data_IF_438614945934
#
_entry.id   IF_438614945934
#
_cell.length_a   1.000
_cell.length_b   1.000
_cell.length_c   1.000
_cell.angle_alpha   90.00
_cell.angle_beta   90.00
_cell.angle_gamma   90.00
#
_symmetry.space_group_name_H-M   'P 1'
#
loop_
_entity.id
_entity.type
_entity.pdbx_description
1 polymer ?
#
# COMPACT_ATOMS: atom_id res chain seq x y z
N UNK A 1 12.43 -10.51 2.93
CA UNK A 1 11.46 -10.38 2.47
C UNK A 1 10.50 -9.02 2.43
N UNK A 2 10.32 -8.70 0.83
CA UNK A 2 9.62 -7.46 1.20
C UNK A 2 8.10 -7.70 0.64
N UNK A 3 7.11 -6.66 1.29
CA UNK A 3 5.98 -6.68 1.16
C UNK A 3 5.17 -5.51 0.68
N UNK A 4 4.37 -5.97 0.25
CA UNK A 4 2.76 -4.98 -0.33
C UNK A 4 2.19 -4.71 0.66
N UNK A 5 1.07 -3.48 0.92
CA UNK A 5 0.26 -3.37 2.10
C UNK A 5 -1.16 -3.63 1.82
N UNK A 6 -1.93 -2.68 0.55
CA UNK A 6 -2.99 -3.08 0.19
C UNK A 6 -3.09 -4.43 -0.72
N UNK A 7 -4.53 -5.07 -0.33
CA UNK A 7 -4.40 -6.34 -0.74
C UNK A 7 -3.65 -7.44 -0.10
N UNK A 8 -2.66 -6.95 0.62
CA UNK A 8 -1.86 -8.45 1.02
C UNK A 8 -1.43 -8.32 2.57
N UNK A 9 -0.77 -7.13 3.79
CA UNK A 9 -1.30 -6.43 5.23
C UNK A 9 -2.30 -6.06 5.10
N UNK A 10 -2.97 -5.62 4.76
CA UNK A 10 -4.38 -5.52 4.87
C UNK A 10 -5.09 -5.40 4.08
N UNK A 11 -6.70 -5.42 3.99
CA UNK A 11 -7.50 -5.87 2.83
C UNK A 11 -7.26 -4.50 2.08
N UNK A 12 -7.98 -4.01 0.70
CA UNK A 12 -7.96 -2.83 -0.22
C UNK A 12 -9.08 -2.23 0.62
N UNK A 13 -8.83 -1.03 0.63
CA UNK A 13 -9.85 0.00 1.50
C UNK A 13 -10.79 0.97 0.66
N UNK A 14 -9.89 1.02 -0.77
CA UNK A 14 -10.75 2.03 -1.83
C UNK A 14 -12.29 1.40 -1.98
N UNK A 15 -12.27 0.03 -2.80
CA UNK A 15 -13.47 -0.46 -3.04
C UNK A 15 -14.58 -0.08 -1.96
N UNK A 16 -14.57 -0.53 -1.01
CA UNK A 16 -15.31 -1.40 0.01
C UNK A 16 -16.01 0.79 0.62
N UNK A 17 -14.80 1.28 1.08
CA UNK A 17 -15.19 2.92 1.18
C UNK A 17 -16.25 3.43 0.10
N UNK A 18 -15.76 3.58 -1.26
CA UNK A 18 -16.44 4.24 -1.64
C UNK A 18 -18.01 3.43 -2.38
N UNK A 19 -17.77 1.91 -2.35
CA UNK A 19 -19.12 1.33 -2.53
C UNK A 19 -20.12 2.24 -1.50
N UNK A 20 -19.59 2.00 -0.23
CA UNK A 20 -20.33 2.46 0.88
C UNK A 20 -21.15 3.88 0.86
N UNK A 21 -19.91 4.35 0.10
CA UNK A 21 -20.15 6.37 0.12
C UNK A 21 -21.29 6.54 -0.85
N UNK A 22 -21.46 5.55 -2.52
CA UNK A 22 -22.17 5.63 -3.34
C UNK A 22 -23.56 5.12 -2.65
N UNK A 23 -23.82 4.32 -1.96
CA UNK A 23 -24.80 3.33 -1.46
C UNK A 23 -25.74 4.47 -0.50
N UNK A 24 -25.15 4.71 0.90
CA UNK A 24 -25.02 5.43 1.87
C UNK A 24 -25.88 7.03 1.44
N UNK A 25 -25.59 7.66 0.23
CA UNK A 25 -25.78 8.62 -0.14
C UNK A 25 -26.32 8.80 -1.33
N UNK A 26 -27.01 7.62 -2.13
CA UNK A 26 -27.38 7.76 -3.26
C UNK A 26 -27.13 7.97 -4.47
N UNK A 27 -25.52 7.91 -4.58
CA UNK A 27 -24.56 8.81 -5.51
C UNK A 27 -24.66 7.64 -6.56
N UNK A 28 -23.84 7.77 -7.82
CA UNK A 28 -23.73 7.00 -8.72
C UNK A 28 -22.25 6.18 -8.02
N UNK A 29 -22.11 4.91 -8.57
CA UNK A 29 -21.09 3.98 -7.84
C UNK A 29 -19.65 4.36 -9.12
N UNK A 30 -20.46 4.28 -10.28
CA UNK A 30 -18.95 4.58 -11.38
C UNK A 30 -18.01 5.79 -11.21
N UNK A 31 -19.26 6.86 -11.16
CA UNK A 31 -18.58 7.97 -10.87
C UNK A 31 -17.63 8.44 -9.61
N UNK A 32 -18.10 8.04 -8.56
CA UNK A 32 -16.95 8.17 -6.71
C UNK A 32 -15.99 6.98 -7.34
N UNK A 33 -15.83 5.78 -7.95
CA UNK A 33 -14.83 5.22 -7.81
C UNK A 33 -13.88 5.70 -8.99
N UNK A 34 -14.13 6.09 -10.07
CA UNK A 34 -13.82 6.34 -11.39
C UNK A 34 -13.02 8.03 -10.48
N UNK A 35 -13.59 8.85 -9.91
CA UNK A 35 -13.34 9.79 -9.17
C UNK A 35 -12.24 9.66 -8.61
N UNK A 36 -12.58 8.62 -7.38
CA UNK A 36 -11.38 8.43 -6.39
C UNK A 36 -9.85 7.62 -6.88
N UNK A 37 -10.27 6.92 -8.54
CA UNK A 37 -8.74 6.30 -8.95
C UNK A 37 -8.43 7.19 -9.57
N UNK A 38 -9.13 8.20 -10.20
CA UNK A 38 -8.29 9.61 -10.79
C UNK A 38 -7.54 10.51 -9.98
N UNK A 39 -7.92 10.77 -8.54
CA UNK A 39 -7.51 11.53 -7.75
C UNK A 39 -6.48 11.43 -7.07
N UNK A 40 -6.24 9.45 -6.64
CA UNK A 40 -5.01 8.98 -5.84
C UNK A 40 -3.84 8.92 -7.17
N UNK A 41 -4.58 8.45 -8.68
CA UNK A 41 -3.35 8.62 -9.63
C UNK A 41 -2.65 9.88 -9.63
N UNK A 42 -3.69 11.17 -8.99
CA UNK A 42 -2.79 12.31 -9.19
C UNK A 42 -2.16 12.72 -8.09
N UNK A 43 -2.19 11.78 -7.17
CA UNK A 43 -1.48 12.74 -5.91
C UNK A 43 -0.62 11.28 -5.16
N UNK A 44 -0.78 10.16 -6.01
CA UNK A 44 0.29 9.10 -5.01
C UNK A 44 1.31 9.31 -5.01
N UNK A 45 1.75 9.63 -6.35
CA UNK A 45 3.53 9.96 -6.64
C UNK A 45 3.96 11.34 -6.66
N UNK A 46 3.44 12.11 -5.95
CA UNK A 46 3.85 13.57 -5.87
C UNK A 46 4.71 13.73 -4.92
N UNK A 47 5.98 14.02 -4.71
CA UNK A 47 6.73 14.23 -3.86
C UNK A 47 6.26 15.30 -3.11
N UNK A 48 6.61 15.26 -1.14
CA UNK A 48 6.38 16.43 -0.57
C UNK A 48 7.37 17.33 -1.09
N UNK A 49 6.95 19.12 -1.28
CA UNK A 49 7.44 19.76 -0.68
C UNK A 49 7.24 21.07 -0.07
N UNK A 50 8.51 22.14 0.58
CA UNK A 50 7.82 23.01 1.19
C UNK A 50 6.63 23.59 1.26
N UNK A 51 6.12 24.16 0.21
CA UNK A 51 5.28 24.85 -0.36
C UNK A 51 3.96 23.83 -0.82
N UNK A 52 3.66 22.67 -0.54
CA UNK A 52 3.07 21.39 -0.70
C UNK A 52 3.28 20.56 0.35
N UNK A 53 2.50 20.31 1.02
CA UNK A 53 3.13 19.62 2.36
C UNK A 53 2.10 18.40 2.17
N UNK A 54 1.81 17.03 2.61
CA UNK A 54 1.15 16.06 2.61
C UNK A 54 -0.22 16.09 3.67
N UNK A 55 0.00 16.51 4.16
CA UNK A 55 -1.53 17.33 4.70
C UNK A 55 -2.07 17.90 4.03
N UNK A 56 -1.54 18.79 3.37
CA UNK A 56 -2.43 20.03 2.35
C UNK A 56 -2.98 19.07 1.49
N UNK A 57 -1.72 17.96 1.00
CA UNK A 57 -2.25 17.16 -0.28
C UNK A 57 -3.61 16.35 0.46
N UNK A 58 -3.37 15.93 0.92
CA UNK A 58 -4.58 14.70 1.45
C UNK A 58 -5.43 15.88 1.79
N UNK A 59 -5.73 17.11 1.84
CA UNK A 59 -6.86 17.69 2.45
C UNK A 59 -7.86 17.80 1.15
N UNK A 60 -6.97 18.44 0.08
CA UNK A 60 -6.72 18.72 -1.37
C UNK A 60 -7.61 17.55 -1.88
N UNK A 61 -7.07 16.11 -1.68
CA UNK A 61 -7.80 15.49 -2.48
C UNK A 61 -9.25 14.92 -1.43
N UNK A 62 -9.62 15.00 -1.16
CA UNK A 62 -11.07 15.13 -0.47
C UNK A 62 -11.35 16.61 -0.63
N UNK A 63 -11.63 17.56 -1.15
CA UNK A 63 -11.97 19.44 -1.11
C UNK A 63 -12.28 18.62 -2.81
N UNK A 64 -11.38 18.26 -3.49
CA UNK A 64 -11.77 17.64 -4.93
C UNK A 64 -13.08 16.55 -5.26
N UNK A 65 -12.52 15.52 -4.18
CA UNK A 65 -13.69 14.26 -4.54
C UNK A 65 -14.74 14.77 -3.86
N UNK A 66 -14.90 15.47 -3.26
CA UNK A 66 -16.67 15.90 -2.42
C UNK A 66 -17.28 17.02 -3.57
N UNK A 67 -16.15 17.98 -4.42
CA UNK A 67 -16.48 18.91 -5.53
C UNK A 67 -17.03 18.04 -6.66
N UNK A 68 -15.79 17.04 -7.21
CA UNK A 68 -16.59 16.59 -8.42
C UNK A 68 -18.05 15.42 -7.98
N UNK A 69 -17.61 14.60 -7.52
CA UNK A 69 -18.33 13.28 -6.95
C UNK A 69 -19.78 14.18 -6.02
N UNK A 70 -19.67 15.58 -5.69
CA UNK A 70 -21.10 15.86 -4.62
C UNK A 70 -21.25 15.61 -3.71
N UNK A 71 -20.67 14.56 -3.07
CA UNK A 71 -21.13 13.84 -1.72
C UNK A 71 -21.16 14.76 -0.43
N UNK A 72 -22.48 14.63 -0.12
CA UNK A 72 -22.88 15.65 1.37
C UNK A 72 -22.22 15.41 2.52
N UNK A 73 -20.75 15.40 2.53
CA UNK A 73 -19.88 15.22 3.12
C UNK A 73 -18.73 16.08 3.67
N UNK A 74 -18.65 16.67 4.65
CA UNK A 74 -17.02 17.42 5.09
C UNK A 74 -16.03 16.89 4.73
N UNK A 75 -15.06 17.40 4.39
CA UNK A 75 -13.63 16.81 4.09
C UNK A 75 -13.02 15.89 5.18
N UNK A 76 -13.62 16.79 6.42
CA UNK A 76 -13.08 16.14 8.07
C UNK A 76 -13.89 14.43 8.30
N UNK A 77 -14.71 14.91 7.96
CA UNK A 77 -15.14 13.63 7.70
C UNK A 77 -15.11 12.06 7.25
N UNK A 78 -14.98 12.41 6.19
CA UNK A 78 -14.47 11.46 4.99
C UNK A 78 -12.68 11.34 5.51
N UNK A 79 -11.92 12.14 5.66
CA UNK A 79 -10.77 11.89 6.67
C UNK A 79 -11.23 10.90 7.51
N UNK A 80 -12.04 10.95 8.41
CA UNK A 80 -11.96 10.07 9.70
C UNK A 80 -12.61 8.48 9.08
N UNK A 81 -13.78 8.88 8.19
CA UNK A 81 -14.23 6.94 7.57
C UNK A 81 -12.96 6.79 7.13
N UNK A 82 -12.14 6.90 6.48
CA UNK A 82 -11.10 6.30 5.97
C UNK A 82 -10.46 5.47 6.84
N UNK A 83 -9.96 5.51 8.22
CA UNK A 83 -9.71 4.99 9.78
C UNK A 83 -10.47 3.55 9.46
N UNK A 84 -11.29 3.62 9.21
CA UNK A 84 -12.49 2.54 9.47
C UNK A 84 -12.45 1.51 8.53
N UNK A 85 -11.99 1.52 7.15
CA UNK A 85 -11.58 0.76 5.81
C UNK A 85 -10.08 0.02 6.19
N UNK A 86 -9.41 0.59 7.44
CA UNK A 86 -7.96 -0.21 6.92
C UNK A 86 -8.02 -1.34 8.07
N UNK A 87 -8.64 -2.40 7.62
CA UNK A 87 -8.69 -3.71 7.73
C UNK A 87 -7.71 -4.47 7.57
N UNK A 88 -7.14 -5.29 8.98
CA UNK A 88 -6.09 -6.04 8.72
C UNK A 88 -6.06 -7.10 7.70
N UNK A 89 -5.45 -8.14 7.08
CA UNK A 89 -5.77 -8.94 6.58
C UNK A 89 -5.60 -9.80 7.47
N UNK A 90 -6.37 -10.88 7.69
CA UNK A 90 -6.24 -12.13 8.86
C UNK A 90 -4.97 -12.77 8.49
N UNK A 91 -4.56 -13.44 9.40
CA UNK A 91 -3.44 -14.49 9.03
C UNK A 91 -2.27 -13.52 9.12
N UNK A 92 -2.06 -12.64 8.45
CA UNK A 92 -1.01 -11.83 8.20
C UNK A 92 0.22 -12.06 8.90
N UNK A 93 -0.22 -11.21 10.90
CA UNK A 93 0.28 -10.88 11.56
C UNK A 93 0.67 -11.97 11.89
N UNK A 94 0.78 -13.34 12.25
CA UNK A 94 1.36 -14.57 12.69
C UNK A 94 2.24 -14.55 12.02
N UNK A 95 2.37 -14.44 10.44
CA UNK A 95 3.18 -14.35 9.30
C UNK A 95 4.70 -13.43 9.93
N UNK A 96 4.30 -12.21 10.13
CA UNK A 96 4.81 -11.20 10.47
C UNK A 96 5.98 -11.31 11.83
N UNK A 97 5.19 -11.75 12.61
CA UNK A 97 5.68 -12.12 14.19
C UNK A 97 6.95 -13.61 14.08
N UNK A 98 6.54 -13.94 12.93
CA UNK A 98 7.65 -15.40 12.78
C UNK A 98 8.66 -15.14 11.92
N UNK A 99 8.68 -14.54 10.80
CA UNK A 99 9.52 -13.91 10.47
C UNK A 99 10.37 -12.90 11.08
N UNK A 100 9.78 -12.46 12.29
CA UNK A 100 10.45 -11.04 12.54
C UNK A 100 11.23 -11.56 13.78
N UNK A 101 10.90 -12.82 14.55
CA UNK A 101 11.74 -13.40 15.61
C UNK A 101 13.01 -14.43 15.08
N UNK A 102 12.62 -15.21 13.72
CA UNK A 102 13.81 -15.48 13.00
C UNK A 102 14.76 -14.55 12.72
N UNK A 103 14.54 -12.82 12.97
CA UNK A 103 15.72 -12.09 12.49
C UNK A 103 15.50 -11.62 10.76
N UNK A 104 14.60 -12.06 10.19
CA UNK A 104 14.05 -12.03 8.99
C UNK A 104 14.15 -10.06 8.52
N UNK A 105 15.21 -10.04 7.89
CA UNK A 105 14.92 -8.16 7.56
C UNK A 105 13.55 -8.25 6.79
N UNK A 106 12.83 -7.41 6.74
CA UNK A 106 11.57 -7.13 6.17
C UNK A 106 11.42 -5.53 5.62
N UNK A 107 10.92 -5.39 4.54
CA UNK A 107 11.06 -4.32 3.69
C UNK A 107 9.67 -4.29 3.02
N UNK A 108 9.02 -2.98 3.33
CA UNK A 108 7.59 -2.32 2.58
C UNK A 108 7.99 -2.00 1.20
N UNK A 109 7.10 -2.18 0.25
CA UNK A 109 7.23 -1.82 -1.32
C UNK A 109 5.83 -1.52 -1.89
N UNK A 110 5.48 -0.19 -1.36
CA UNK A 110 3.74 0.43 -1.59
C UNK A 110 3.67 1.27 -2.83
N UNK A 111 2.73 1.37 -3.38
CA UNK A 111 2.49 2.25 -4.38
C UNK A 111 1.11 2.86 -3.33
N UNK A 112 1.97 4.11 -2.26
CA UNK A 112 1.54 4.78 -1.02
C UNK A 112 1.92 6.14 -1.17
N UNK A 113 1.37 7.12 -0.50
CA UNK A 113 1.78 8.17 0.09
C UNK A 113 1.54 8.49 1.40
N UNK A 114 2.37 9.68 2.26
CA UNK A 114 2.33 9.80 3.26
C UNK A 114 0.61 10.43 4.05
N UNK A 115 -0.50 10.56 3.04
CA UNK A 115 -1.62 11.07 3.34
C UNK A 115 -2.40 9.58 3.93
N UNK A 116 -1.78 8.46 3.47
CA UNK A 116 -2.77 7.41 3.75
C UNK A 116 -1.64 6.31 4.87
N UNK A 117 -0.56 6.52 4.15
CA UNK A 117 0.35 5.55 5.26
C UNK A 117 0.71 5.36 6.55
N UNK A 118 0.88 7.02 7.15
CA UNK A 118 0.88 6.66 8.69
C UNK A 118 -0.62 6.17 9.20
N UNK A 119 -1.50 6.06 8.75
CA UNK A 119 -3.27 5.70 9.18
C UNK A 119 -3.12 4.11 9.17
N UNK A 120 -2.40 3.62 8.31
CA UNK A 120 -2.25 1.80 8.16
C UNK A 120 -1.10 1.34 8.88
N UNK A 121 0.07 2.41 8.81
CA UNK A 121 0.81 2.11 9.92
C UNK A 121 0.57 1.97 11.33
N UNK A 122 -0.38 2.77 11.48
CA UNK A 122 -0.69 2.83 12.88
C UNK A 122 -1.83 1.64 13.11
N UNK A 123 -2.71 1.59 12.25
CA UNK A 123 -3.49 0.53 12.32
C UNK A 123 -2.99 -0.81 12.57
N UNK A 124 -2.10 -1.40 11.51
CA UNK A 124 -2.00 -2.51 11.71
C UNK A 124 -0.52 -2.71 12.24
N UNK A 125 0.03 -1.85 13.22
CA UNK A 125 1.47 -1.87 13.98
C UNK A 125 2.34 -2.04 13.45
N UNK A 126 2.57 -1.23 12.28
CA UNK A 126 3.32 -1.74 11.61
C UNK A 126 5.11 -1.68 11.43
N UNK A 127 5.12 -0.59 12.56
CA UNK A 127 6.34 0.36 13.47
C UNK A 127 7.13 -1.11 14.39
N UNK A 128 6.41 -2.09 14.64
CA UNK A 128 6.76 -3.14 15.37
C UNK A 128 8.19 -4.07 14.44
N UNK A 129 7.76 -4.40 12.84
CA UNK A 129 7.99 -4.89 12.21
C UNK A 129 8.81 -4.12 10.93
N UNK A 130 8.83 -3.46 10.95
CA UNK A 130 9.70 -2.16 9.73
C UNK A 130 10.23 -1.45 10.29
N UNK A 131 11.46 -1.17 10.28
CA UNK A 131 12.30 -0.22 10.73
C UNK A 131 11.66 1.09 9.27
N UNK A 132 12.56 2.82 9.97
CA UNK A 132 11.54 3.56 8.94
C UNK A 132 12.06 3.43 7.46
N UNK A 133 13.65 3.21 7.80
CA UNK A 133 13.88 3.06 6.28
C UNK A 133 13.70 1.85 5.58
N UNK A 134 13.09 1.52 5.63
CA UNK A 134 12.59 0.07 5.15
C UNK A 134 11.22 -0.07 4.91
N UNK A 135 10.90 1.48 4.64
CA UNK A 135 9.43 1.30 4.27
C UNK A 135 9.74 2.37 2.88
N UNK A 136 9.45 1.97 2.10
CA UNK A 136 9.08 2.06 0.47
C UNK A 136 7.90 2.28 0.12
N UNK A 137 7.71 3.59 0.13
CA UNK A 137 6.42 4.78 -0.69
C UNK A 137 6.90 4.85 -2.16
N UNK A 138 5.82 4.32 -2.95
CA UNK A 138 5.80 5.41 -4.54
C UNK A 138 6.15 7.08 -4.38
N UNK A 139 5.34 7.67 -3.18
CA UNK A 139 5.59 9.04 -2.73
C UNK A 139 6.99 9.46 -2.81
N UNK A 140 7.79 8.44 -2.35
CA UNK A 140 9.16 8.73 -1.55
C UNK A 140 10.03 8.90 -2.56
N UNK A 141 10.11 8.19 -3.72
CA UNK A 141 10.49 7.41 -4.82
C UNK A 141 9.87 8.40 -6.08
N UNK A 142 8.77 8.92 -6.15
CA UNK A 142 8.22 9.61 -7.01
C UNK A 142 8.01 8.92 -7.83
N UNK A 143 7.89 7.54 -7.96
CA UNK A 143 7.33 6.48 -9.38
C UNK A 143 6.40 5.30 -8.65
N UNK A 144 5.86 5.13 -9.65
CA UNK A 144 4.88 3.78 -9.13
C UNK A 144 5.90 2.41 -9.10
N UNK A 145 5.55 1.12 -8.80
CA UNK A 145 6.01 0.11 -8.46
C UNK A 145 5.80 -0.73 -10.31
N UNK A 146 4.86 -0.04 -11.40
CA UNK A 146 4.77 -0.66 -12.57
C UNK A 146 5.73 0.74 -13.61
N UNK A 147 6.70 1.15 -12.50
CA UNK A 147 7.26 2.63 -13.72
C UNK A 147 8.86 1.35 -14.51
N UNK A 148 8.46 1.76 -15.59
CA UNK A 148 9.83 0.82 -16.71
C UNK A 148 11.03 1.21 -15.78
N UNK A 149 11.41 2.10 -14.98
CA UNK A 149 13.30 1.99 -14.94
C UNK A 149 12.65 1.30 -13.32
N UNK A 150 11.50 0.59 -12.74
CA UNK A 150 11.68 -0.43 -11.73
C UNK A 150 12.37 0.59 -10.16
N UNK A 151 11.91 1.61 -10.31
CA UNK A 151 12.73 2.66 -9.14
C UNK A 151 12.00 2.31 -8.12
N UNK A 152 11.04 1.70 -7.58
CA UNK A 152 10.49 1.15 -6.46
C UNK A 152 11.29 -0.10 -6.23
N UNK A 153 11.83 -1.07 -6.67
CA UNK A 153 12.22 -2.33 -6.48
C UNK A 153 13.63 -2.31 -6.49
N UNK A 154 14.20 -1.36 -7.00
CA UNK A 154 15.86 -0.66 -6.93
C UNK A 154 15.85 -0.16 -5.60
N UNK A 155 14.87 0.79 -4.80
CA UNK A 155 15.25 1.02 -3.42
C UNK A 155 14.44 0.11 -2.62
N UNK A 156 13.48 -0.71 -3.00
CA UNK A 156 13.12 -1.86 -1.54
C UNK A 156 14.51 -2.56 -1.73
N UNK A 157 15.15 -3.30 -2.91
CA UNK A 157 16.45 -3.86 -2.75
C UNK A 157 17.39 -3.63 -1.77
N UNK A 158 17.74 -1.92 -2.42
CA UNK A 158 19.17 -1.47 -1.66
C UNK A 158 18.19 -1.32 -0.33
N UNK A 159 17.13 -1.27 0.06
CA UNK A 159 16.60 -1.24 1.30
C UNK A 159 16.78 -2.63 2.02
N UNK A 160 16.61 -3.80 1.67
CA UNK A 160 16.89 -4.96 1.81
C UNK A 160 18.05 -5.06 2.32
N UNK A 161 19.15 -4.64 1.74
CA UNK A 161 20.39 -4.78 1.76
C UNK A 161 21.18 -6.16 1.70
N UNK A 162 20.42 -7.00 0.67
CA UNK A 162 20.80 -8.09 -0.42
C UNK A 162 20.77 -7.85 -1.82
N UNK A 163 21.41 -8.67 -2.25
CA UNK A 163 21.30 -8.95 -3.91
C UNK A 163 19.69 -9.04 -4.65
N UNK A 164 18.98 -8.70 -5.44
CA UNK A 164 17.76 -9.08 -5.96
C UNK A 164 17.29 -10.67 -6.20
N UNK A 165 18.17 -11.23 -6.00
CA UNK A 165 17.75 -12.92 -6.13
C UNK A 165 17.95 -13.24 -5.01
N UNK A 166 18.26 -12.48 -3.68
CA UNK A 166 17.78 -13.14 -2.25
C UNK A 166 16.63 -12.60 -1.49
N UNK A 167 16.10 -11.35 -2.50
CA UNK A 167 14.72 -11.00 -2.22
C UNK A 167 13.67 -11.64 -2.44
N UNK A 168 12.73 -11.94 -1.06
CA UNK A 168 11.33 -12.48 -1.93
C UNK A 168 10.61 -11.42 -1.46
N UNK A 169 9.50 -10.94 -2.83
CA UNK A 169 7.84 -10.20 -2.82
C UNK A 169 6.90 -10.83 -2.52
N UNK A 170 6.14 -10.24 -2.17
CA UNK A 170 4.42 -10.81 -2.67
C UNK A 170 3.55 -9.06 -2.64
N UNK A 171 2.59 -9.41 -3.51
CA UNK A 171 1.96 -8.69 -4.03
C UNK A 171 0.50 -9.54 -4.56
N UNK A 172 -0.57 -8.38 -4.37
CA UNK A 172 -2.31 -8.78 -5.14
C UNK A 172 -1.98 -9.08 -6.56
N UNK A 173 -1.49 -7.85 -6.94
CA UNK A 173 -1.41 -7.80 -8.42
C UNK A 173 -0.60 -8.40 -8.92
N UNK A 174 -0.70 -9.20 -10.43
CA UNK A 174 -0.01 -10.29 -10.96
C UNK A 174 0.92 -8.81 -11.97
N UNK A 175 0.82 -7.63 -12.48
CA UNK A 175 1.37 -7.36 -13.27
C UNK A 175 2.98 -6.67 -12.59
N UNK A 176 2.19 -6.37 -11.09
CA UNK A 176 3.79 -5.64 -10.66
C UNK A 176 4.50 -6.93 -9.89
N UNK A 177 3.92 -8.19 -9.65
CA UNK A 177 4.69 -9.52 -9.33
C UNK A 177 5.24 -9.52 -11.02
N UNK A 178 4.49 -9.79 -11.66
CA UNK A 178 5.87 -9.89 -13.16
C UNK A 178 7.20 -8.66 -13.13
N UNK A 179 6.84 -7.18 -12.82
CA UNK A 179 7.59 -6.36 -12.56
C UNK A 179 8.91 -6.86 -11.76
N UNK A 180 8.63 -7.28 -10.88
CA UNK A 180 9.47 -7.59 -9.23
C UNK A 180 10.42 -8.77 -9.93
N UNK A 181 9.60 -9.65 -10.84
CA UNK A 181 10.30 -10.67 -11.61
C UNK A 181 11.45 -10.29 -12.85
N UNK A 182 11.10 -9.42 -13.54
CA UNK A 182 11.62 -8.37 -14.41
C UNK A 182 13.15 -8.04 -13.86
N UNK A 183 13.18 -7.55 -12.55
CA UNK A 183 13.96 -7.06 -11.83
C UNK A 183 14.86 -7.91 -11.23
N UNK A 184 14.48 -9.10 -11.04
CA UNK A 184 15.27 -10.15 -10.69
C UNK A 184 15.03 -10.52 -9.63
N UNK A 185 13.66 -10.25 -8.64
CA UNK A 185 13.55 -10.91 -7.46
C UNK A 185 12.43 -11.88 -7.88
N UNK A 186 12.83 -12.90 -6.42
CA UNK A 186 11.76 -14.12 -6.51
C UNK A 186 10.51 -13.35 -5.58
N UNK A 187 9.68 -13.43 -6.94
CA UNK A 187 7.99 -12.67 -6.44
C UNK A 187 7.00 -13.52 -6.82
N UNK A 188 5.82 -13.65 -5.39
CA UNK A 188 4.71 -14.59 -5.68
C UNK A 188 3.96 -13.18 -5.37
N UNK A 189 2.50 -14.04 -6.62
CA UNK A 189 1.18 -13.38 -6.29
C UNK A 189 0.31 -13.85 -4.99
N UNK A 190 0.44 -13.10 -4.52
CA UNK A 190 -0.67 -12.82 -2.80
C UNK A 190 -1.87 -13.49 -3.12
N UNK A 191 -2.16 -14.73 -2.82
CA UNK A 191 -3.57 -15.63 -2.77
C UNK A 191 -4.02 -15.51 -1.49
N UNK A 192 -3.96 -14.89 -0.55
CA UNK A 192 -4.18 -15.63 1.00
C UNK A 192 -3.03 -15.86 1.81
N UNK A 193 -2.98 -15.37 3.19
CA UNK A 193 -1.98 -15.91 4.16
C UNK A 193 -1.45 -17.04 4.34
N UNK A 194 -2.22 -18.58 3.94
CA UNK A 194 -2.21 -19.69 3.84
C UNK A 194 -1.27 -19.89 2.65
N UNK A 195 -1.45 -19.85 1.36
CA UNK A 195 -0.48 -19.76 0.06
C UNK A 195 0.44 -18.98 0.64
N UNK A 196 1.02 -17.69 1.29
CA UNK A 196 1.88 -17.69 1.26
C UNK A 196 2.64 -18.16 2.62
N UNK A 197 2.33 -18.67 3.79
CA UNK A 197 2.96 -18.90 4.70
C UNK A 197 2.91 -20.87 3.90
N UNK A 198 2.41 -21.43 3.21
CA UNK A 198 3.28 -22.07 2.50
C UNK A 198 4.22 -21.78 1.40
N UNK A 199 3.91 -21.04 0.68
CA UNK A 199 5.18 -20.60 -0.14
C UNK A 199 6.59 -20.19 0.61
N UNK A 200 6.77 -19.69 2.12
CA UNK A 200 7.95 -18.93 2.55
C UNK A 200 8.08 -20.16 3.15
N UNK A 201 6.97 -21.25 3.90
CA UNK A 201 8.10 -23.02 4.14
C UNK A 201 8.78 -23.38 2.84
N UNK A 202 8.44 -23.34 1.76
CA UNK A 202 9.43 -24.04 1.04
C UNK A 202 10.67 -23.33 0.81
N UNK A 203 10.67 -22.09 1.29
CA UNK A 203 12.25 -20.94 0.99
C UNK A 203 12.69 -21.10 2.41
N UNK A 204 12.44 -22.08 2.96
CA UNK A 204 13.10 -22.24 4.76
C UNK A 204 12.58 -19.93 4.97
N UNK A 205 11.73 -19.80 4.90
CA UNK A 205 11.62 -18.33 5.52
C UNK A 205 10.46 -18.18 6.83
N UNK A 206 9.81 -19.32 6.88
CA UNK A 206 9.03 -19.67 7.99
C UNK A 206 9.40 -21.31 8.44
#
# INVERSE_FOLDING_TARGET
MIFDVGGVLAHNMWEPMFEDLAREHGLDPVRVEETGRLLWETFAYVPETPANTWRDMGRRYWELFVRMVKVPLTVDALIARTDRYVVPMPGMRPILERLHARGTRMVICSNNNEIWWPRQAKALALDRFFAPEAIILSSRVGAPKESPRLEMFRAAVKAAGVPAGNCFFTDDRQPIVDCARAFGIDALRFRGPEHCAAELRKRDLL
#
